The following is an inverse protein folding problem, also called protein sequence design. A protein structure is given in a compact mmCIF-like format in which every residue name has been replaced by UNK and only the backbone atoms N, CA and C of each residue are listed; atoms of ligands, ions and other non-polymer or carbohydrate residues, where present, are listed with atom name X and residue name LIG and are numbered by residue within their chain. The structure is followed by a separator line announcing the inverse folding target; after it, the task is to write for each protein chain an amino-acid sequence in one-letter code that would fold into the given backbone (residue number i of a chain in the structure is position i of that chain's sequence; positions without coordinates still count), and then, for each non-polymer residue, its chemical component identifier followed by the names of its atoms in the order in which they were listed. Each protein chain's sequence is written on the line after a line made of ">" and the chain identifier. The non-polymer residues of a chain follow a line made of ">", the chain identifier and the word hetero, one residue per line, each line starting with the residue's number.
data_IF_493959351872
#
_entry.id   IF_493959351872
#
_cell.length_a   1.000
_cell.length_b   1.000
_cell.length_c   1.000
_cell.angle_alpha   90.00
_cell.angle_beta   90.00
_cell.angle_gamma   90.00
#
_symmetry.space_group_name_H-M   'P 1'
#
loop_
_entity.id
_entity.type
_entity.pdbx_description
1 polymer ?
#
# COMPACT_ATOMS: atom_id res chain seq x y z
N UNK A 1 61.06 -8.09 -5.01
CA UNK A 1 59.70 -8.13 -4.70
C UNK A 1 60.57 -8.08 -3.00
N UNK A 2 60.53 -6.35 -2.80
CA UNK A 2 61.09 -6.13 -1.71
C UNK A 2 60.02 -6.51 -0.64
N UNK A 3 60.09 -6.54 1.07
CA UNK A 3 59.65 -7.05 1.85
C UNK A 3 58.61 -5.78 2.40
N UNK A 4 59.34 -4.14 2.21
CA UNK A 4 58.33 -3.27 2.29
C UNK A 4 57.47 -3.12 1.29
N UNK A 5 57.43 -3.31 0.05
CA UNK A 5 56.33 -3.95 -1.68
C UNK A 5 55.79 -4.63 -0.90
N UNK A 6 55.81 -5.49 -0.70
CA UNK A 6 55.04 -6.78 -0.38
C UNK A 6 53.55 -5.91 0.72
N UNK A 7 54.39 -5.38 2.10
CA UNK A 7 53.50 -5.15 2.97
C UNK A 7 52.50 -3.87 2.82
N UNK A 8 52.64 -2.71 1.79
CA UNK A 8 52.32 -2.19 1.02
C UNK A 8 51.27 -2.36 0.18
N UNK A 9 51.54 -3.24 -0.60
CA UNK A 9 50.61 -4.10 -1.66
C UNK A 9 49.33 -4.95 -0.47
N UNK A 10 49.92 -5.13 0.41
CA UNK A 10 49.07 -5.45 1.44
C UNK A 10 48.12 -5.22 2.02
N UNK A 11 48.49 -3.66 2.41
CA UNK A 11 47.49 -2.70 2.94
C UNK A 11 46.67 -2.17 1.90
N UNK A 12 47.30 -2.09 0.34
CA UNK A 12 46.29 -1.34 -0.45
C UNK A 12 45.22 -2.56 -0.86
N UNK A 13 45.28 -3.72 -0.34
CA UNK A 13 44.49 -4.94 -1.04
C UNK A 13 43.36 -4.90 0.14
N UNK A 14 43.63 -4.95 1.54
CA UNK A 14 42.84 -4.44 2.55
C UNK A 14 42.29 -3.38 2.36
N UNK A 15 42.44 -1.94 1.77
CA UNK A 15 42.29 -1.19 1.67
C UNK A 15 41.08 -0.78 0.98
N UNK A 16 41.08 -1.11 -0.64
CA UNK A 16 40.73 -1.57 -1.75
C UNK A 16 38.82 -2.33 -1.64
N UNK A 17 39.87 -3.94 -0.80
CA UNK A 17 38.58 -4.55 -0.66
C UNK A 17 37.50 -4.38 0.99
N UNK A 18 38.02 -3.25 1.72
CA UNK A 18 37.13 -3.12 2.26
C UNK A 18 36.25 -1.52 2.53
N UNK A 19 36.89 -0.88 0.83
CA UNK A 19 35.80 0.08 0.07
C UNK A 19 34.86 -0.56 -0.41
N UNK A 20 35.06 -1.49 -1.37
CA UNK A 20 34.59 -1.79 -2.28
C UNK A 20 33.31 -2.81 -1.60
N UNK A 21 33.67 -3.28 -0.37
CA UNK A 21 32.63 -4.25 0.50
C UNK A 21 31.80 -3.52 0.86
N UNK A 22 31.79 -1.80 1.52
CA UNK A 22 31.08 -1.06 1.72
C UNK A 22 30.01 -0.36 0.83
N UNK A 23 30.95 -0.09 -0.58
CA UNK A 23 29.99 0.36 -1.96
C UNK A 23 28.65 -0.40 -1.96
N UNK A 24 29.32 -2.11 -2.08
CA UNK A 24 28.84 -3.09 -2.42
C UNK A 24 27.31 -3.28 -1.55
N UNK A 25 27.74 -2.98 -0.28
CA UNK A 25 26.56 -2.63 1.27
C UNK A 25 25.67 -1.81 0.79
N UNK A 26 25.91 -0.93 0.59
CA UNK A 26 25.46 0.68 0.19
C UNK A 26 24.70 0.24 -1.17
N UNK A 27 25.22 0.01 -1.68
CA UNK A 27 24.46 -0.43 -3.47
C UNK A 27 22.92 -1.01 -2.98
N UNK A 28 23.10 -2.50 -2.57
CA UNK A 28 22.28 -3.80 -2.35
C UNK A 28 20.90 -2.77 -0.95
N UNK A 29 21.82 -1.94 -0.41
CA UNK A 29 20.59 -1.04 0.65
C UNK A 29 19.92 0.03 0.12
N UNK A 30 20.58 0.39 -1.35
CA UNK A 30 19.28 1.51 -1.94
C UNK A 30 18.85 0.91 -2.80
N UNK A 31 19.18 -0.43 -3.16
CA UNK A 31 17.84 -1.25 -4.60
C UNK A 31 17.27 -1.76 -3.37
N UNK A 32 17.13 -2.51 -2.08
CA UNK A 32 16.08 -2.82 -1.09
C UNK A 32 14.90 -1.51 -0.75
N UNK A 33 15.25 -0.53 -0.85
CA UNK A 33 14.87 0.96 -0.56
C UNK A 33 14.00 1.07 -1.56
N UNK A 34 14.68 1.14 -3.03
CA UNK A 34 13.68 1.13 -3.84
C UNK A 34 12.56 0.14 -4.39
N UNK A 35 13.19 -0.93 -4.16
CA UNK A 35 12.14 -2.29 -4.48
C UNK A 35 10.38 -1.44 -3.42
N UNK A 36 11.25 -1.60 -2.06
CA UNK A 36 9.88 -1.23 -1.17
C UNK A 36 9.64 -0.10 -1.51
N UNK A 37 9.93 1.13 -1.91
CA UNK A 37 9.27 2.15 -2.57
C UNK A 37 8.39 1.82 -3.37
N UNK A 38 8.48 0.94 -4.79
CA UNK A 38 7.87 0.44 -5.80
C UNK A 38 6.83 -0.51 -5.30
N UNK A 39 6.95 -1.66 -4.09
CA UNK A 39 6.23 -2.22 -3.76
C UNK A 39 4.88 -1.00 -3.22
N UNK A 40 5.62 0.14 -2.52
CA UNK A 40 4.27 0.93 -1.79
C UNK A 40 3.36 1.48 -2.46
N UNK A 41 4.19 2.18 -3.77
CA UNK A 41 3.38 2.49 -5.08
C UNK A 41 2.40 2.05 -5.66
N UNK A 42 2.41 0.79 -6.05
CA UNK A 42 2.09 -0.10 -6.50
C UNK A 42 0.76 -0.11 -5.52
N UNK A 43 0.88 -0.48 -4.24
CA UNK A 43 -0.08 -0.94 -3.27
C UNK A 43 -1.19 0.12 -3.10
N UNK A 44 -0.54 1.63 -3.17
CA UNK A 44 -1.35 2.73 -2.91
C UNK A 44 -1.64 2.75 -3.99
N UNK A 45 -1.70 3.00 -5.10
CA UNK A 45 -2.25 2.87 -6.78
C UNK A 45 -3.45 1.71 -6.74
N UNK A 46 -3.16 0.34 -6.24
CA UNK A 46 -4.26 -0.40 -6.23
C UNK A 46 -5.36 0.25 -4.72
N UNK A 47 -4.95 0.32 -4.01
CA UNK A 47 -5.94 1.15 -2.68
C UNK A 47 -6.81 2.44 -3.38
N UNK A 48 -5.88 3.06 -4.18
CA UNK A 48 -7.07 4.50 -4.81
C UNK A 48 -7.87 3.77 -5.91
N UNK A 49 -7.12 2.74 -7.02
CA UNK A 49 -8.31 2.28 -7.97
C UNK A 49 -9.40 1.64 -7.10
N UNK A 50 -9.60 1.34 -5.81
CA UNK A 50 -10.76 0.56 -5.24
C UNK A 50 -11.18 1.65 -4.47
N UNK A 51 -11.24 2.96 -4.34
CA UNK A 51 -11.89 3.92 -3.77
C UNK A 51 -12.38 4.58 -4.62
N UNK A 52 -11.93 4.76 -5.91
CA UNK A 52 -12.29 5.22 -7.11
C UNK A 52 -13.29 4.18 -8.26
N UNK A 53 -13.04 2.92 -7.82
CA UNK A 53 -14.27 1.86 -8.06
C UNK A 53 -15.48 2.51 -7.14
N UNK A 54 -15.39 2.51 -5.83
CA UNK A 54 -16.27 2.81 -4.96
C UNK A 54 -17.44 3.91 -5.51
N UNK A 55 -16.44 5.00 -5.73
CA UNK A 55 -17.28 6.31 -6.19
C UNK A 55 -17.68 6.34 -7.38
N UNK A 56 -17.35 5.25 -8.30
CA UNK A 56 -17.82 5.32 -9.86
C UNK A 56 -19.21 4.38 -9.82
N UNK A 57 -19.33 3.34 -8.79
CA UNK A 57 -20.15 2.61 -8.49
C UNK A 57 -21.26 4.07 -7.82
N UNK A 58 -21.44 4.53 -7.15
CA UNK A 58 -22.21 5.33 -6.35
C UNK A 58 -22.90 6.66 -7.20
N UNK A 59 -21.98 6.82 -8.23
CA UNK A 59 -21.81 8.19 -9.42
C UNK A 59 -22.96 7.49 -10.33
N UNK A 60 -22.96 6.22 -10.63
CA UNK A 60 -23.06 5.12 -11.47
C UNK A 60 -25.01 5.24 -11.17
N UNK A 61 -24.95 4.95 -10.18
CA UNK A 61 -26.48 4.40 -9.35
C UNK A 61 -26.68 3.06 -9.10
N UNK A 62 -25.36 2.41 -9.56
CA UNK A 62 -25.48 1.14 -9.79
C UNK A 62 -25.21 -0.10 -8.19
N UNK A 63 -24.79 1.31 -7.43
CA UNK A 63 -24.85 0.63 -6.15
C UNK A 63 -25.88 1.80 -5.10
N UNK A 64 -26.69 1.86 -4.33
CA UNK A 64 -26.79 2.37 -3.15
C UNK A 64 -26.32 2.90 -2.44
N UNK A 65 -26.56 3.65 -1.48
CA UNK A 65 -25.40 4.08 -0.18
C UNK A 65 -25.63 3.37 0.80
N UNK A 66 -26.97 2.25 0.91
CA UNK A 66 -27.10 1.40 2.36
C UNK A 66 -26.16 0.21 2.00
N UNK A 67 -25.71 -0.17 0.24
CA UNK A 67 -25.12 -1.57 -0.10
C UNK A 67 -23.87 -1.44 -0.12
N UNK A 68 -23.32 -0.40 0.19
CA UNK A 68 -21.45 0.40 0.86
C UNK A 68 -20.80 -1.12 1.44
N UNK A 69 -21.29 -1.83 2.75
CA UNK A 69 -20.78 -2.05 3.66
C UNK A 69 -21.32 -3.54 3.05
N UNK A 70 -22.02 -4.08 2.68
CA UNK A 70 -22.64 -5.51 1.98
C UNK A 70 -21.85 -5.56 0.94
N UNK A 71 -21.29 -4.71 -0.11
CA UNK A 71 -20.87 -5.04 -1.19
C UNK A 71 -19.03 -5.17 -0.69
N UNK A 72 -18.61 -3.97 0.08
CA UNK A 72 -17.34 -3.41 0.11
C UNK A 72 -16.16 -3.97 1.56
N UNK A 73 -17.07 -5.29 2.41
CA UNK A 73 -16.67 -6.03 3.30
C UNK A 73 -16.33 -7.35 2.98
N UNK A 74 -14.97 -6.73 1.83
CA UNK A 74 -14.36 -8.10 1.47
C UNK A 74 -12.72 -7.91 1.20
N UNK A 75 -12.46 -9.36 1.18
CA UNK A 75 -10.74 -9.70 0.61
C UNK A 75 -10.71 -9.97 -0.47
N UNK A 76 -9.76 -9.57 -1.50
CA UNK A 76 -9.62 -9.67 -2.88
C UNK A 76 -7.74 -9.58 -2.96
N UNK A 77 -7.90 -10.53 -4.03
CA UNK A 77 -6.70 -11.06 -4.39
C UNK A 77 -6.20 -10.65 -5.48
N UNK A 78 -4.69 -9.73 -5.75
CA UNK A 78 -4.99 -9.46 -7.21
C UNK A 78 -3.32 -9.46 -7.89
N UNK A 79 -3.27 -10.22 -8.84
CA UNK A 79 -1.84 -10.53 -9.68
C UNK A 79 -1.70 -9.93 -10.21
N UNK A 80 -0.07 -9.00 -9.94
CA UNK A 80 -0.27 -8.24 -11.22
C UNK A 80 0.81 -8.84 -12.07
N UNK A 81 0.74 -9.13 -13.61
CA UNK A 81 1.32 -10.40 -14.08
C UNK A 81 3.06 -9.37 -14.39
N UNK A 82 2.64 -8.06 -14.09
CA UNK A 82 4.43 -7.50 -14.82
C UNK A 82 5.01 -7.37 -13.64
N UNK A 83 4.62 -7.05 -12.20
CA UNK A 83 5.44 -6.30 -11.16
C UNK A 83 5.77 -8.28 -10.77
N UNK A 84 5.20 -9.24 -10.96
CA UNK A 84 5.51 -10.62 -10.23
C UNK A 84 5.53 -10.85 -8.94
N UNK A 85 4.02 -10.38 -8.24
CA UNK A 85 3.40 -10.01 -7.06
C UNK A 85 1.74 -10.47 -7.23
N UNK A 86 1.57 -11.58 -5.79
CA UNK A 86 0.03 -11.34 -5.31
C UNK A 86 0.23 -10.03 -4.35
N UNK A 87 -1.04 -9.86 -4.78
CA UNK A 87 -1.07 -8.17 -3.77
C UNK A 87 -2.43 -8.66 -2.78
N UNK A 88 -2.76 -8.48 -1.41
CA UNK A 88 -3.97 -9.41 -0.83
C UNK A 88 -4.42 -7.81 -0.50
N UNK A 89 -5.62 -7.04 -0.73
CA UNK A 89 -6.58 -6.09 -0.34
C UNK A 89 -7.44 -6.65 0.73
N UNK A 90 -7.52 -5.90 1.91
CA UNK A 90 -8.73 -6.12 2.59
C UNK A 90 -9.46 -4.93 2.61
N UNK A 91 -10.68 -4.90 2.17
CA UNK A 91 -11.74 -3.51 1.94
C UNK A 91 -12.69 -4.01 3.22
N UNK A 92 -12.94 -2.28 4.11
CA UNK A 92 -13.36 -2.20 5.29
C UNK A 92 -14.23 -1.40 5.42
N UNK A 93 -15.75 -1.14 5.12
CA UNK A 93 -16.52 -0.68 5.35
C UNK A 93 -17.77 -0.39 6.38
N UNK A 94 -17.36 0.84 7.22
CA UNK A 94 -18.13 1.10 8.44
C UNK A 94 -18.69 2.48 8.40
N UNK A 95 -19.92 2.67 9.61
CA UNK A 95 -20.68 3.79 9.93
C UNK A 95 -19.57 4.66 10.46
N UNK A 96 -19.41 6.20 10.00
CA UNK A 96 -18.89 7.24 10.83
C UNK A 96 -19.47 8.37 10.79
N UNK A 97 -19.18 9.24 11.65
CA UNK A 97 -19.51 10.28 11.55
C UNK A 97 -18.81 11.56 10.15
N UNK A 98 -19.22 13.10 10.13
CA UNK A 98 -18.60 13.58 9.35
C UNK A 98 -16.97 13.69 9.20
N UNK A 99 -16.71 13.52 10.17
CA UNK A 99 -15.27 13.51 10.57
C UNK A 99 -14.10 12.20 10.21
N UNK A 100 -15.02 10.89 9.89
CA UNK A 100 -14.47 9.84 9.64
C UNK A 100 -14.33 9.25 11.15
N UNK A 101 -14.73 9.07 12.12
CA UNK A 101 -14.73 8.61 13.86
C UNK A 101 -15.82 7.78 13.14
N UNK A 102 -15.56 6.39 13.58
CA UNK A 102 -16.45 5.11 13.43
C UNK A 102 -17.28 5.03 14.69
N UNK A 103 -18.39 4.74 14.08
CA UNK A 103 -19.90 4.75 15.28
C UNK A 103 -19.48 3.32 15.87
N UNK A 104 -19.88 3.29 17.09
CA UNK A 104 -19.85 2.45 17.99
C UNK A 104 -21.13 1.32 17.64
N UNK A 105 -21.95 1.91 17.53
CA UNK A 105 -23.32 0.99 17.19
C UNK A 105 -23.70 1.63 15.58
N UNK A 106 -23.83 0.33 14.62
CA UNK A 106 -24.52 0.69 13.08
C UNK A 106 -25.49 1.65 13.30
N UNK A 107 -25.71 2.72 13.26
CA UNK A 107 -27.04 3.45 13.19
C UNK A 107 -27.85 3.25 11.26
N UNK A 108 -29.41 2.94 11.47
CA UNK A 108 -29.72 2.72 10.48
C UNK A 108 -30.47 4.03 9.99
N UNK A 109 -29.88 4.58 8.79
CA UNK A 109 -29.54 5.64 8.02
C UNK A 109 -28.43 6.40 8.09
N UNK A 110 -27.52 6.29 9.02
CA UNK A 110 -26.01 7.16 8.81
C UNK A 110 -26.11 7.35 7.61
N UNK A 111 -25.57 9.02 7.51
CA UNK A 111 -25.34 9.78 6.12
C UNK A 111 -23.72 9.46 5.52
N UNK A 112 -22.99 9.24 6.53
CA UNK A 112 -21.84 8.96 6.26
C UNK A 112 -21.13 7.22 6.31
N UNK A 113 -20.58 7.28 5.69
CA UNK A 113 -19.40 5.78 5.77
C UNK A 113 -18.15 5.75 5.20
N UNK A 114 -17.23 5.02 6.07
CA UNK A 114 -15.64 5.41 5.74
C UNK A 114 -15.72 3.82 5.32
N UNK A 115 -15.03 3.91 4.09
CA UNK A 115 -14.40 2.78 3.40
C UNK A 115 -13.07 2.98 3.77
N UNK A 116 -12.25 1.69 3.93
CA UNK A 116 -11.23 2.01 4.58
C UNK A 116 -10.47 0.39 3.36
N UNK A 117 -9.43 1.09 3.11
CA UNK A 117 -8.86 0.05 2.16
C UNK A 117 -7.51 0.05 2.53
N UNK A 118 -7.02 -1.43 3.14
CA UNK A 118 -5.69 -2.18 3.31
C UNK A 118 -5.15 -3.12 2.22
N UNK A 119 -3.79 -2.62 1.99
CA UNK A 119 -3.39 -3.59 0.29
C UNK A 119 -1.98 -4.12 1.09
N UNK A 120 -1.46 -4.94 0.83
CA UNK A 120 -0.34 -6.32 1.41
C UNK A 120 0.13 -6.75 0.55
N UNK A 121 1.77 -6.84 0.19
CA UNK A 121 1.86 -7.68 -0.14
C UNK A 121 3.56 -8.29 0.37
N UNK A 122 4.26 -9.19 0.14
CA UNK A 122 5.29 -9.90 0.17
C UNK A 122 6.05 -8.69 0.24
N UNK A 123 7.16 -8.73 1.44
CA UNK A 123 8.34 -8.13 1.65
C UNK A 123 7.98 -6.64 1.94
N UNK A 124 6.56 -6.21 1.96
CA UNK A 124 5.99 -4.72 2.44
C UNK A 124 6.30 -4.61 3.88
N UNK A 125 7.40 -3.80 4.84
CA UNK A 125 7.48 -3.81 6.14
C UNK A 125 5.74 -3.47 7.08
N UNK A 126 5.01 -2.50 6.26
CA UNK A 126 3.71 -1.91 6.82
C UNK A 126 2.90 -2.10 5.70
N UNK A 127 1.56 -2.30 6.00
CA UNK A 127 0.71 -2.62 4.92
C UNK A 127 0.17 -0.83 4.53
N UNK A 128 0.14 -0.51 3.42
CA UNK A 128 -0.59 0.46 2.50
C UNK A 128 -2.30 0.51 3.06
N UNK A 129 -2.27 1.40 4.03
CA UNK A 129 -3.86 2.01 4.38
C UNK A 129 -4.01 3.50 3.73
N UNK A 130 -5.44 3.11 3.10
CA UNK A 130 -6.11 4.55 2.36
C UNK A 130 -7.53 4.40 2.88
N UNK A 131 -8.17 5.63 3.41
CA UNK A 131 -9.66 5.71 3.46
C UNK A 131 -10.64 6.58 3.13
N UNK A 132 -11.34 6.99 2.67
CA UNK A 132 -12.45 8.00 2.15
C UNK A 132 -13.76 7.66 2.98
N UNK A 133 -14.29 8.97 3.08
CA UNK A 133 -15.76 9.12 3.48
C UNK A 133 -16.62 9.36 2.36
N UNK A 134 -17.56 8.42 3.00
CA UNK A 134 -18.54 8.91 1.69
C UNK A 134 -19.89 9.52 2.26
N UNK A 135 -20.38 10.34 1.83
CA UNK A 135 -21.71 10.67 2.09
C UNK A 135 -23.23 10.65 1.01
N UNK A 136 -24.49 10.28 2.27
CA UNK A 136 -25.42 10.03 1.22
C UNK A 136 -25.59 10.93 0.77
N UNK A 137 -25.75 11.11 -0.45
CA UNK A 137 -26.12 12.56 -1.10
C UNK A 137 -27.62 11.91 -2.11
N UNK A 138 -28.25 12.90 -2.61
CA UNK A 138 -30.03 12.64 -3.57
C UNK A 138 -29.39 11.90 -4.44
N UNK A 139 -27.97 12.01 -5.44
CA UNK A 139 -27.80 10.91 -6.21
C UNK A 139 -27.60 9.69 -6.14
N UNK A 140 -27.86 8.95 -4.78
CA UNK A 140 -27.36 8.12 -4.42
C UNK A 140 -28.38 7.21 -3.78
N UNK A 141 -29.44 7.86 -3.23
CA UNK A 141 -30.79 7.58 -2.84
C UNK A 141 -31.70 6.20 -3.29
N UNK A 142 -31.80 6.49 -4.72
CA UNK A 142 -32.96 5.63 -5.49
C UNK A 142 -32.25 4.00 -6.16
#
# INVERSE_FOLDING_TARGET
>A
MNMLEMVLVLFAVVLFTTVALNYNRLVWEQADYLINANKYLQCSHLSHSILDEVDAFLFSKQLKFNDIKKKYNTERNVTLQHAGGTYSISIHADDCDSLGVLLPEPKPNNLYALVTVETKTFGLRHPVTQQRVYTKTDLNIK
#
